data_IF_329293035376
#
_entry.id   IF_329293035376
#
_cell.length_a   1.000
_cell.length_b   1.000
_cell.length_c   1.000
_cell.angle_alpha   90.00
_cell.angle_beta   90.00
_cell.angle_gamma   90.00
#
_symmetry.space_group_name_H-M   'P 1'
#
loop_
_entity.id
_entity.type
_entity.pdbx_description
1 polymer ?
#
# COMPACT_ATOMS: atom_id res chain seq x y z
N UNK A 1 -5.91 0.29 -40.14
CA UNK A 1 -5.70 -0.37 -38.75
C UNK A 1 -5.83 0.59 -37.79
N UNK A 2 -6.79 0.23 -37.01
CA UNK A 2 -6.81 2.03 -36.30
C UNK A 2 -5.99 1.80 -35.13
N UNK A 3 -5.53 2.73 -34.74
CA UNK A 3 -4.51 2.94 -34.05
C UNK A 3 -5.52 3.13 -32.67
N UNK A 4 -5.87 2.60 -32.24
CA UNK A 4 -6.48 2.89 -30.78
C UNK A 4 -5.55 3.63 -29.86
N UNK A 5 -5.15 4.47 -29.55
CA UNK A 5 -4.73 5.36 -29.30
C UNK A 5 -5.44 5.66 -27.51
N UNK A 6 -4.88 4.88 -26.53
CA UNK A 6 -5.33 4.49 -25.14
C UNK A 6 -5.44 5.91 -24.64
N UNK A 7 -6.71 6.37 -24.21
CA UNK A 7 -7.19 7.78 -23.66
C UNK A 7 -6.84 7.16 -22.48
N UNK A 8 -5.88 7.91 -21.45
CA UNK A 8 -5.69 7.41 -20.03
C UNK A 8 -7.29 8.69 -19.62
N UNK A 9 -8.32 8.62 -18.50
CA UNK A 9 -8.68 9.69 -18.31
C UNK A 9 -8.60 9.71 -16.72
N UNK A 10 -8.57 10.97 -16.39
CA UNK A 10 -8.54 11.57 -14.94
C UNK A 10 -9.14 10.72 -14.38
N UNK A 11 -9.42 11.49 -12.66
CA UNK A 11 -10.55 10.62 -11.29
C UNK A 11 -11.21 10.99 -11.98
N UNK A 12 -11.95 11.99 -12.67
CA UNK A 12 -13.45 12.84 -12.73
C UNK A 12 -13.77 12.37 -14.50
N UNK A 13 -12.98 11.70 -15.30
CA UNK A 13 -13.50 11.29 -16.40
C UNK A 13 -13.49 12.04 -17.78
N UNK A 14 -12.68 13.09 -16.94
CA UNK A 14 -12.44 14.21 -18.37
C UNK A 14 -10.92 13.59 -18.88
N UNK A 15 -11.05 14.00 -20.81
CA UNK A 15 -9.56 14.16 -21.26
C UNK A 15 -9.09 15.45 -20.90
N UNK A 16 -7.85 14.79 -19.94
CA UNK A 16 -6.86 15.88 -19.59
C UNK A 16 -6.30 16.17 -20.78
N UNK A 17 -6.71 17.06 -21.86
CA UNK A 17 -6.03 17.33 -22.98
C UNK A 17 -4.99 18.85 -22.82
N UNK A 18 -5.18 19.26 -21.79
CA UNK A 18 -4.53 21.11 -21.35
C UNK A 18 -2.85 20.35 -20.88
N UNK A 19 -2.30 20.09 -21.82
CA UNK A 19 -0.75 20.43 -21.69
C UNK A 19 -0.46 21.40 -20.77
N UNK A 20 0.15 21.12 -19.63
CA UNK A 20 1.18 22.40 -19.08
C UNK A 20 1.83 23.39 -20.10
N UNK A 21 1.79 24.42 -19.80
CA UNK A 21 2.42 25.59 -20.19
C UNK A 21 4.07 24.99 -20.43
N UNK A 22 4.61 24.66 -18.95
CA UNK A 22 5.73 23.79 -18.82
C UNK A 22 6.12 22.98 -19.95
N UNK A 23 5.77 22.00 -20.44
CA UNK A 23 5.65 21.11 -21.08
C UNK A 23 5.59 20.99 -22.88
N UNK A 24 5.35 22.49 -23.28
CA UNK A 24 5.05 23.21 -24.46
C UNK A 24 7.04 23.56 -24.45
N UNK A 25 6.98 24.05 -26.28
CA UNK A 25 8.33 24.16 -26.34
C UNK A 25 9.24 23.67 -27.25
N UNK A 26 10.48 23.73 -27.74
CA UNK A 26 11.20 23.00 -28.59
C UNK A 26 11.97 22.28 -27.94
N UNK A 27 12.63 21.42 -28.63
CA UNK A 27 12.99 19.80 -27.84
C UNK A 27 14.81 20.16 -28.19
N UNK A 28 15.60 18.79 -27.54
CA UNK A 28 17.05 19.12 -27.77
C UNK A 28 17.49 19.04 -28.82
N UNK A 29 16.70 18.99 -29.86
CA UNK A 29 16.90 19.40 -31.34
C UNK A 29 16.53 20.44 -32.13
N UNK A 30 15.87 21.52 -31.62
CA UNK A 30 15.17 22.68 -31.87
C UNK A 30 13.60 22.20 -32.85
N UNK A 31 13.09 20.98 -32.65
CA UNK A 31 12.25 20.62 -33.34
C UNK A 31 11.16 20.97 -31.98
N UNK A 32 9.65 21.68 -32.97
CA UNK A 32 8.22 21.91 -32.26
C UNK A 32 7.85 20.52 -31.04
N UNK A 33 7.84 20.86 -29.82
CA UNK A 33 7.62 19.16 -29.25
C UNK A 33 6.51 18.57 -29.66
N UNK A 34 5.56 17.56 -30.06
CA UNK A 34 4.12 17.05 -29.75
C UNK A 34 4.06 17.09 -28.16
N UNK A 35 2.46 16.67 -27.98
CA UNK A 35 1.99 17.11 -26.59
C UNK A 35 2.49 16.26 -25.59
N UNK A 36 2.85 14.81 -26.02
CA UNK A 36 3.13 14.03 -24.83
C UNK A 36 4.40 13.94 -25.04
N UNK A 37 5.28 14.65 -25.61
CA UNK A 37 6.91 14.41 -26.30
C UNK A 37 7.61 15.37 -25.31
N UNK A 38 9.01 14.49 -24.92
CA UNK A 38 9.81 15.10 -23.81
C UNK A 38 10.60 15.91 -24.48
N UNK A 39 11.60 16.50 -23.86
CA UNK A 39 13.05 17.12 -24.08
C UNK A 39 13.45 16.52 -25.14
N UNK A 40 14.10 15.11 -25.21
CA UNK A 40 14.74 14.27 -25.94
C UNK A 40 13.97 13.61 -26.71
N UNK A 41 12.91 14.08 -27.18
CA UNK A 41 12.37 13.41 -28.85
C UNK A 41 12.05 12.35 -28.22
N UNK A 42 10.95 11.91 -26.95
CA UNK A 42 10.37 10.80 -26.50
C UNK A 42 9.55 11.07 -26.23
N UNK A 43 8.21 9.60 -26.54
CA UNK A 43 6.90 9.79 -25.73
C UNK A 43 6.98 9.51 -23.76
N UNK A 44 5.97 10.37 -23.53
CA UNK A 44 6.24 10.86 -21.65
C UNK A 44 5.40 9.45 -21.27
N UNK A 45 4.53 8.75 -22.07
CA UNK A 45 3.84 7.32 -21.57
C UNK A 45 5.06 6.13 -21.95
N UNK A 46 6.00 6.02 -22.76
CA UNK A 46 7.03 5.40 -22.73
C UNK A 46 7.97 5.71 -21.68
N UNK A 47 8.55 6.66 -21.74
CA UNK A 47 9.43 7.10 -20.41
C UNK A 47 9.06 6.92 -19.15
N UNK A 48 7.26 7.08 -18.95
CA UNK A 48 6.58 6.75 -17.74
C UNK A 48 6.53 5.17 -17.26
N UNK A 49 6.37 4.54 -18.37
CA UNK A 49 6.48 2.88 -18.45
C UNK A 49 7.73 2.46 -18.34
N UNK A 50 8.90 3.11 -18.91
CA UNK A 50 10.37 2.53 -18.49
C UNK A 50 10.55 2.89 -17.30
N UNK A 51 10.25 3.82 -16.28
CA UNK A 51 10.45 4.44 -15.01
C UNK A 51 10.21 3.46 -14.38
N UNK A 52 8.58 2.52 -14.42
CA UNK A 52 8.01 1.87 -13.63
C UNK A 52 8.79 0.66 -13.47
N UNK A 53 9.38 0.16 -15.05
CA UNK A 53 10.24 -1.26 -14.72
C UNK A 53 11.71 -1.12 -14.13
N UNK A 54 12.31 0.05 -14.46
CA UNK A 54 13.45 0.41 -14.19
C UNK A 54 13.41 0.35 -12.26
N UNK A 55 12.45 0.87 -11.67
CA UNK A 55 12.11 0.79 -10.51
C UNK A 55 11.84 -0.81 -10.28
N UNK A 56 10.77 -1.63 -10.65
CA UNK A 56 10.61 -3.05 -10.34
C UNK A 56 11.99 -4.23 -10.37
N UNK A 57 13.07 -3.40 -11.04
CA UNK A 57 13.98 -4.08 -11.47
C UNK A 57 15.03 -3.54 -11.07
N UNK A 58 15.00 -2.18 -10.33
CA UNK A 58 16.11 -2.02 -9.45
C UNK A 58 17.56 -1.17 -9.83
N UNK A 59 17.10 -0.84 -11.50
CA UNK A 59 18.29 -0.19 -11.86
C UNK A 59 17.33 1.56 -12.32
N UNK A 60 18.93 1.61 -11.19
CA UNK A 60 18.62 3.04 -10.45
C UNK A 60 19.38 3.97 -11.76
N UNK A 61 20.44 3.25 -12.86
CA UNK A 61 20.44 4.51 -13.64
C UNK A 61 19.44 5.09 -14.54
N UNK A 62 19.08 3.83 -15.12
CA UNK A 62 17.25 3.82 -16.06
C UNK A 62 16.63 4.92 -15.05
N UNK A 63 16.06 3.94 -14.09
CA UNK A 63 15.51 5.46 -13.29
C UNK A 63 15.44 6.43 -12.62
N UNK A 64 16.92 6.86 -12.70
CA UNK A 64 17.65 8.03 -12.79
C UNK A 64 17.22 9.37 -13.68
N UNK A 65 17.63 8.51 -14.91
CA UNK A 65 17.49 9.00 -16.28
C UNK A 65 15.87 9.45 -16.65
N UNK A 66 15.02 8.51 -16.57
CA UNK A 66 13.80 8.38 -16.63
C UNK A 66 13.12 9.68 -15.85
N UNK A 67 13.16 9.47 -14.56
CA UNK A 67 12.44 10.45 -13.86
C UNK A 67 13.08 12.07 -13.96
N UNK A 68 14.78 11.89 -14.76
CA UNK A 68 14.83 13.49 -14.47
C UNK A 68 14.62 13.99 -16.35
N UNK A 69 14.44 13.13 -16.94
CA UNK A 69 13.78 13.63 -18.63
C UNK A 69 12.22 13.67 -17.83
N UNK A 70 11.19 12.91 -17.55
CA UNK A 70 9.79 13.54 -17.10
C UNK A 70 10.25 14.64 -16.45
N UNK A 71 11.10 15.15 -15.19
CA UNK A 71 10.88 16.29 -15.10
C UNK A 71 11.13 17.39 -15.51
N UNK A 72 12.10 17.61 -16.09
CA UNK A 72 12.88 18.89 -17.13
C UNK A 72 11.82 19.47 -18.47
N UNK A 73 10.74 18.00 -18.84
CA UNK A 73 10.40 18.08 -19.68
C UNK A 73 9.21 18.62 -19.58
N UNK A 74 8.56 19.12 -18.24
CA UNK A 74 7.62 19.92 -17.53
C UNK A 74 6.62 18.68 -17.15
N UNK A 75 6.88 17.45 -17.06
CA UNK A 75 5.94 16.04 -17.05
C UNK A 75 5.65 16.17 -15.43
N UNK A 76 6.54 16.63 -14.32
CA UNK A 76 6.52 16.60 -13.21
C UNK A 76 5.49 15.85 -12.52
N UNK A 77 3.84 16.82 -12.88
CA UNK A 77 2.65 15.82 -12.11
C UNK A 77 2.61 14.37 -12.80
N UNK A 78 2.59 14.15 -13.68
CA UNK A 78 2.77 12.46 -14.59
C UNK A 78 4.34 11.77 -13.30
N UNK A 79 4.90 12.38 -13.59
CA UNK A 79 6.02 11.49 -12.59
C UNK A 79 5.74 11.25 -10.98
N UNK A 80 5.08 12.29 -10.49
CA UNK A 80 5.35 12.24 -9.04
C UNK A 80 3.72 11.76 -8.74
N UNK A 81 2.65 11.75 -9.64
CA UNK A 81 1.75 10.70 -9.57
C UNK A 81 1.69 9.19 -9.60
N UNK A 82 2.92 8.93 -10.30
CA UNK A 82 3.20 8.05 -10.67
C UNK A 82 4.41 7.05 -10.21
N UNK A 83 5.30 7.75 -9.48
CA UNK A 83 6.09 7.55 -7.96
C UNK A 83 5.56 7.37 -7.01
N UNK A 84 4.74 7.94 -6.41
CA UNK A 84 3.03 7.35 -5.77
C UNK A 84 2.41 5.82 -5.71
N UNK A 85 2.29 5.56 -7.19
CA UNK A 85 1.82 4.31 -7.69
C UNK A 85 2.57 3.37 -7.47
N UNK A 86 4.30 3.32 -7.90
CA UNK A 86 5.38 2.32 -7.89
C UNK A 86 5.21 2.03 -6.28
N UNK A 87 5.19 3.04 -5.55
CA UNK A 87 5.58 2.70 -3.66
C UNK A 87 4.59 1.76 -3.53
N UNK A 88 2.84 1.64 -3.92
CA UNK A 88 2.63 0.84 -3.22
C UNK A 88 1.90 -0.32 -4.48
N UNK A 89 2.57 -0.50 -5.59
CA UNK A 89 2.42 -1.40 -6.64
C UNK A 89 3.72 -2.31 -6.77
N UNK A 90 4.75 -1.23 -6.34
CA UNK A 90 6.09 -2.36 -7.50
C UNK A 90 7.14 -2.48 -5.96
N UNK A 91 6.35 -2.06 -4.68
CA UNK A 91 7.63 -2.15 -3.96
C UNK A 91 7.01 -2.87 -2.46
N UNK A 92 7.90 -3.53 -1.73
CA UNK A 92 7.38 -4.42 -0.53
C UNK A 92 6.98 -3.05 0.92
N UNK A 93 5.82 -3.52 1.45
CA UNK A 93 5.36 -2.44 2.45
C UNK A 93 6.21 -2.39 3.04
N UNK A 94 5.97 -1.64 4.53
CA UNK A 94 6.77 -1.10 5.62
C UNK A 94 7.68 -0.97 5.73
N UNK A 95 8.36 0.12 4.38
CA UNK A 95 9.78 0.45 3.87
C UNK A 95 9.26 2.37 4.25
N UNK A 96 10.77 3.02 4.08
CA UNK A 96 10.31 4.37 4.41
C UNK A 96 10.62 5.15 3.19
N UNK A 97 10.34 4.56 2.07
CA UNK A 97 9.89 5.06 0.83
C UNK A 97 9.19 5.94 0.24
N UNK A 98 7.99 5.19 0.88
CA UNK A 98 6.42 6.49 0.82
C UNK A 98 7.13 7.71 1.36
N UNK A 99 7.57 7.84 2.61
CA UNK A 99 7.90 8.81 3.54
C UNK A 99 9.02 9.89 1.86
N UNK A 100 9.87 9.17 2.19
CA UNK A 100 10.92 9.89 1.65
C UNK A 100 10.56 10.44 0.18
N UNK A 101 9.56 9.63 -0.70
CA UNK A 101 8.85 9.99 -1.99
C UNK A 101 7.60 11.71 -1.61
N UNK A 102 7.45 11.37 -0.79
CA UNK A 102 6.54 12.09 -0.04
C UNK A 102 7.05 14.13 0.01
N UNK A 103 8.11 13.62 0.83
CA UNK A 103 9.06 14.68 0.92
C UNK A 103 9.66 15.17 -0.23
N UNK A 104 10.29 14.75 -1.42
CA UNK A 104 10.40 14.90 -2.14
C UNK A 104 9.33 15.78 -3.05
N UNK A 105 8.82 15.29 -3.25
CA UNK A 105 7.40 15.77 -3.99
C UNK A 105 7.35 16.93 -3.64
N UNK A 106 6.79 17.21 -2.08
CA UNK A 106 6.57 18.34 -1.40
C UNK A 106 7.35 19.46 -1.97
N UNK A 107 8.80 19.33 -1.70
CA UNK A 107 10.21 20.11 -1.84
C UNK A 107 9.82 20.79 -3.58
N UNK A 108 10.06 19.46 -4.31
CA UNK A 108 9.45 20.18 -5.67
C UNK A 108 8.21 20.50 -6.32
N UNK A 109 7.08 20.65 -5.32
CA UNK A 109 5.65 21.07 -5.59
C UNK A 109 5.40 22.61 -4.79
N UNK A 110 6.00 22.24 -3.70
CA UNK A 110 5.85 23.51 -2.62
C UNK A 110 6.64 24.74 -2.64
N UNK A 111 8.19 24.22 -2.52
CA UNK A 111 9.02 25.07 -2.56
C UNK A 111 10.20 24.82 -3.90
N UNK A 112 10.63 24.37 -4.86
CA UNK A 112 11.11 24.98 -5.92
C UNK A 112 10.58 24.21 -7.49
N UNK A 113 10.81 24.64 -8.18
CA UNK A 113 10.44 24.46 -9.42
C UNK A 113 10.57 23.03 -10.15
N UNK A 114 9.55 22.48 -11.15
CA UNK A 114 10.23 21.04 -11.40
C UNK A 114 11.57 20.93 -12.31
N UNK A 115 11.19 21.95 -12.99
CA UNK A 115 12.11 22.28 -14.40
C UNK A 115 14.16 22.43 -13.60
N UNK A 116 13.65 23.58 -12.39
CA UNK A 116 14.69 23.95 -12.24
C UNK A 116 15.99 22.80 -11.16
N UNK A 117 17.08 23.05 -11.17
CA UNK A 117 18.11 22.64 -10.96
C UNK A 117 17.71 21.73 -9.81
N UNK A 118 16.97 22.36 -8.33
CA UNK A 118 16.51 21.24 -7.06
C UNK A 118 15.48 20.76 -7.63
N UNK A 119 14.33 21.28 -8.27
CA UNK A 119 13.52 19.97 -8.57
C UNK A 119 13.31 18.76 -9.23
N UNK A 120 14.53 19.08 -10.23
CA UNK A 120 15.06 17.90 -10.90
C UNK A 120 15.87 16.88 -10.07
N UNK A 121 16.46 17.41 -8.88
CA UNK A 121 17.19 16.68 -7.76
C UNK A 121 16.25 15.79 -7.59
N UNK A 122 14.95 16.34 -6.39
CA UNK A 122 14.21 15.69 -6.07
C UNK A 122 13.34 14.35 -6.74
N UNK A 123 13.25 14.64 -8.56
CA UNK A 123 12.75 13.76 -9.33
C UNK A 123 14.21 12.67 -9.13
N UNK A 124 15.48 12.77 -9.33
CA UNK A 124 15.98 11.64 -9.51
C UNK A 124 16.39 10.83 -8.22
N UNK A 125 16.46 11.87 -6.78
CA UNK A 125 16.28 11.36 -5.49
C UNK A 125 15.33 10.47 -5.33
N UNK A 126 13.83 11.18 -5.60
CA UNK A 126 12.89 9.76 -5.59
C UNK A 126 12.78 8.93 -6.01
N UNK A 127 13.27 9.14 -7.49
CA UNK A 127 13.57 7.61 -8.16
C UNK A 127 14.02 6.58 -7.69
N UNK A 128 15.57 7.08 -7.52
CA UNK A 128 16.81 6.62 -7.04
C UNK A 128 16.44 5.76 -5.34
N UNK A 129 15.64 6.44 -4.89
CA UNK A 129 14.96 5.78 -3.42
C UNK A 129 13.77 4.53 -3.79
N UNK A 130 13.26 5.11 -4.74
CA UNK A 130 12.19 3.80 -5.44
C UNK A 130 13.00 2.62 -5.97
N UNK A 131 13.92 2.50 -6.99
CA UNK A 131 14.88 1.98 -7.32
C UNK A 131 15.82 0.91 -6.15
N UNK A 132 16.49 1.94 -5.26
CA UNK A 132 16.86 0.72 -4.10
C UNK A 132 16.00 0.28 -3.15
N UNK A 133 14.73 0.77 -2.97
CA UNK A 133 14.10 -0.04 -2.12
C UNK A 133 13.51 -1.68 -2.61
N UNK A 134 13.39 -2.32 -1.59
CA UNK A 134 12.68 -3.78 -1.74
C UNK A 134 11.83 -3.66 -3.01
N UNK A 135 11.60 -4.29 -4.19
CA UNK A 135 10.61 -4.52 -5.24
C UNK A 135 9.57 -5.59 -4.30
N UNK A 136 8.42 -5.44 -4.72
CA UNK A 136 7.50 -6.69 -4.54
C UNK A 136 6.11 -6.27 -4.96
N UNK A 137 5.52 -7.16 -5.60
CA UNK A 137 4.35 -6.80 -6.28
C UNK A 137 3.23 -7.92 -5.28
N UNK A 138 3.27 -8.07 -3.83
CA UNK A 138 2.57 -8.94 -3.30
C UNK A 138 1.78 -8.17 -3.45
N UNK A 139 1.48 -6.82 -2.71
CA UNK A 139 -0.04 -6.07 -3.10
C UNK A 139 -0.80 -6.13 -3.89
N UNK A 140 -0.26 -5.40 -5.13
CA UNK A 140 -0.90 -6.26 -6.17
C UNK A 140 -1.67 -7.67 -6.28
N UNK A 141 -0.51 -8.47 -6.45
CA UNK A 141 -0.97 -10.04 -6.50
C UNK A 141 -2.01 -10.22 -5.43
N UNK A 142 -1.98 -9.64 -4.23
CA UNK A 142 -3.14 -9.88 -3.43
C UNK A 142 -4.07 -9.42 -4.20
N UNK A 143 -4.54 -8.32 -4.34
CA UNK A 143 -5.74 -7.47 -4.78
C UNK A 143 -6.40 -9.07 -6.04
N UNK A 144 -5.53 -8.86 -7.12
CA UNK A 144 -5.36 -9.73 -8.26
C UNK A 144 -6.25 -11.49 -7.62
N UNK A 145 -5.25 -11.67 -6.40
CA UNK A 145 -6.14 -12.99 -5.98
C UNK A 145 -7.31 -13.04 -5.11
N UNK A 146 -7.50 -12.01 -4.62
CA UNK A 146 -8.70 -11.95 -3.96
C UNK A 146 -9.81 -11.56 -4.64
N UNK A 147 -9.53 -10.47 -5.63
CA UNK A 147 -10.65 -10.51 -6.46
C UNK A 147 -11.08 -11.48 -7.21
N UNK A 148 -10.48 -12.75 -8.03
CA UNK A 148 -10.37 -13.71 -8.61
C UNK A 148 -11.46 -14.55 -7.60
N UNK A 149 -11.15 -14.96 -6.30
CA UNK A 149 -11.54 -15.90 -5.55
C UNK A 149 -12.93 -15.00 -5.09
N UNK A 150 -13.32 -14.11 -4.89
CA UNK A 150 -14.50 -13.22 -4.44
C UNK A 150 -15.29 -13.56 -5.91
N UNK A 151 -15.16 -13.21 -7.33
CA UNK A 151 -15.34 -13.75 -8.46
C UNK A 151 -16.16 -15.56 -8.62
N UNK A 152 -15.16 -16.42 -8.10
CA UNK A 152 -15.40 -17.39 -8.18
C UNK A 152 -16.40 -18.31 -7.29
N UNK A 153 -16.46 -17.47 -6.50
CA UNK A 153 -17.56 -17.86 -5.07
C UNK A 153 -18.60 -17.74 -5.48
N UNK A 154 -18.51 -16.13 -6.29
CA UNK A 154 -20.13 -15.97 -6.62
C UNK A 154 -20.82 -16.91 -7.54
N UNK A 155 -19.79 -17.18 -8.44
CA UNK A 155 -20.24 -17.97 -9.72
C UNK A 155 -20.62 -19.38 -8.93
N UNK A 156 -19.81 -20.00 -8.14
CA UNK A 156 -19.76 -21.22 -7.60
C UNK A 156 -21.59 -21.47 -6.69
N UNK A 157 -21.62 -20.27 -6.36
CA UNK A 157 -22.73 -20.22 -5.43
C UNK A 157 -24.22 -19.37 -6.48
N UNK A 158 -24.40 -19.54 -7.10
CA UNK A 158 -24.96 -19.51 -8.02
C UNK A 158 -25.47 -20.19 -9.03
N UNK A 159 -24.84 -21.38 -9.55
CA UNK A 159 -24.93 -23.18 -9.70
C UNK A 159 -24.83 -24.03 -8.66
N UNK A 160 -25.11 -23.76 -7.15
CA UNK A 160 -25.32 -24.30 -5.92
C UNK A 160 -24.02 -25.20 -6.18
N UNK A 161 -22.71 -25.01 -6.34
CA UNK A 161 -21.68 -25.49 -6.44
C UNK A 161 -21.24 -25.06 -5.02
N UNK A 162 -20.16 -25.86 -4.73
CA UNK A 162 -18.91 -25.47 -3.76
C UNK A 162 -17.59 -24.62 -4.44
N UNK A 163 -17.04 -23.60 -4.10
CA UNK A 163 -16.28 -23.13 -4.54
C UNK A 163 -14.88 -23.58 -5.09
N UNK A 164 -13.96 -23.11 -5.53
CA UNK A 164 -13.10 -24.64 -5.87
C UNK A 164 -11.91 -23.85 -5.05
N UNK A 165 -11.60 -22.26 -4.33
CA UNK A 165 -11.07 -21.50 -3.45
C UNK A 165 -12.07 -21.11 -2.97
N UNK A 166 -11.67 -20.74 -1.82
CA UNK A 166 -12.16 -19.82 -0.90
C UNK A 166 -11.15 -18.42 0.09
N UNK A 167 -11.30 -17.39 0.89
CA UNK A 167 -10.71 -17.11 1.46
C UNK A 167 -9.78 -17.31 2.70
N UNK A 168 -9.32 -16.74 2.95
CA UNK A 168 -8.30 -17.64 4.39
C UNK A 168 -9.40 -17.92 5.50
N UNK A 169 -9.93 -16.90 5.63
CA UNK A 169 -10.72 -17.09 6.89
C UNK A 169 -12.12 -17.84 6.76
N UNK A 170 -12.43 -18.28 5.48
CA UNK A 170 -13.98 -19.34 5.55
C UNK A 170 -14.80 -18.83 6.22
N UNK A 171 -15.59 -19.47 6.83
CA UNK A 171 -17.19 -18.69 7.12
C UNK A 171 -16.50 -18.27 9.27
N UNK A 172 -16.69 -16.78 8.82
CA UNK A 172 -16.83 -16.30 10.19
C UNK A 172 -17.92 -16.15 10.98
N UNK A 173 -17.98 -17.04 12.44
CA UNK A 173 -18.66 -17.45 13.30
C UNK A 173 -17.85 -17.63 14.40
N UNK A 174 -19.00 -17.00 15.63
CA UNK A 174 -18.54 -17.21 17.35
C UNK A 174 -18.20 -18.56 17.35
N UNK A 175 -17.31 -18.68 18.59
CA UNK A 175 -16.53 -19.78 18.27
C UNK A 175 -15.93 -20.66 17.36
N UNK A 176 -16.07 -20.51 16.34
CA UNK A 176 -14.77 -20.89 15.37
C UNK A 176 -13.23 -20.17 15.38
N UNK A 177 -12.83 -20.64 14.57
CA UNK A 177 -11.08 -20.35 14.59
C UNK A 177 -10.87 -18.96 15.16
N UNK A 178 -11.16 -17.86 14.33
CA UNK A 178 -11.58 -16.44 14.73
C UNK A 178 -12.26 -16.42 15.58
N UNK A 179 -12.80 -16.22 16.73
CA UNK A 179 -13.53 -16.29 17.93
C UNK A 179 -13.43 -15.18 18.10
N UNK A 180 -11.59 -14.61 18.33
CA UNK A 180 -11.33 -13.15 18.78
C UNK A 180 -11.99 -12.09 18.27
N UNK A 181 -12.80 -12.19 16.92
CA UNK A 181 -12.84 -11.23 16.80
C UNK A 181 -14.45 -10.81 16.71
N UNK A 182 -15.34 -11.40 17.47
CA UNK A 182 -16.32 -11.61 18.25
C UNK A 182 -16.45 -10.52 19.45
N UNK A 183 -15.38 -9.67 19.60
CA UNK A 183 -15.55 -8.74 20.89
C UNK A 183 -16.81 -8.17 21.28
N UNK A 184 -17.00 -7.00 22.07
CA UNK A 184 -18.09 -6.19 22.66
C UNK A 184 -18.13 -5.07 21.87
N UNK A 185 -17.59 -4.79 20.83
CA UNK A 185 -17.23 -3.88 19.68
C UNK A 185 -18.24 -4.22 18.51
N UNK A 186 -18.39 -5.79 18.42
CA UNK A 186 -19.54 -6.73 17.66
C UNK A 186 -20.41 -6.67 18.17
N UNK A 187 -21.87 -6.92 17.10
CA UNK A 187 -23.70 -6.90 17.74
C UNK A 187 -23.15 -8.46 18.18
N UNK A 188 -22.94 -8.99 17.84
CA UNK A 188 -22.92 -10.91 18.24
C UNK A 188 -21.71 -11.13 19.58
N UNK A 189 -20.92 -10.45 19.69
CA UNK A 189 -19.80 -10.29 21.20
C UNK A 189 -21.00 -9.81 22.27
N UNK A 190 -21.03 -8.74 21.99
CA UNK A 190 -22.22 -7.28 22.65
C UNK A 190 -23.07 -8.49 23.40
N UNK A 191 -24.00 -9.56 22.67
CA UNK A 191 -25.18 -10.03 22.65
C UNK A 191 -24.38 -11.11 24.03
N UNK A 192 -23.48 -11.66 23.82
CA UNK A 192 -22.98 -12.60 24.28
C UNK A 192 -21.85 -12.24 25.72
N UNK A 193 -22.31 -10.87 25.58
CA UNK A 193 -21.67 -10.56 26.83
C UNK A 193 -20.28 -10.72 27.00
N UNK A 194 -19.32 -10.44 25.69
CA UNK A 194 -18.02 -10.46 25.64
C UNK A 194 -17.01 -9.29 25.82
N UNK A 195 -17.42 -8.56 27.11
CA UNK A 195 -17.21 -7.12 27.23
C UNK A 195 -15.26 -6.92 27.55
N UNK A 196 -15.00 -5.99 28.49
CA UNK A 196 -13.52 -5.63 28.61
C UNK A 196 -12.74 -7.11 29.04
N UNK A 197 -13.59 -8.01 29.51
CA UNK A 197 -12.48 -8.98 30.21
C UNK A 197 -11.92 -10.15 28.96
N UNK A 198 -13.39 -10.67 28.43
CA UNK A 198 -12.98 -10.69 26.85
C UNK A 198 -11.84 -10.23 25.56
N UNK A 199 -12.09 -8.79 25.86
CA UNK A 199 -11.12 -8.47 25.47
C UNK A 199 -9.70 -8.58 25.44
N UNK A 200 -10.02 -8.19 26.78
CA UNK A 200 -7.83 -8.48 27.19
C UNK A 200 -7.29 -9.62 27.05
N UNK A 201 -8.24 -10.60 27.25
CA UNK A 201 -7.72 -11.95 27.31
C UNK A 201 -7.99 -13.15 25.77
N UNK A 202 -8.53 -12.01 24.94
CA UNK A 202 -8.60 -12.63 23.50
C UNK A 202 -8.02 -11.63 22.77
N UNK A 203 -8.89 -10.63 22.45
CA UNK A 203 -8.81 -9.64 21.75
C UNK A 203 -7.69 -8.47 21.38
N UNK A 204 -6.82 -8.46 22.64
CA UNK A 204 -5.81 -7.87 22.74
C UNK A 204 -4.74 -8.02 22.43
N UNK A 205 -4.56 -9.10 22.46
CA UNK A 205 -3.07 -10.30 22.13
C UNK A 205 -2.71 -9.55 21.17
N UNK A 206 -0.97 -9.57 21.60
CA UNK A 206 -0.16 -9.58 20.38
C UNK A 206 0.67 -10.58 19.81
N UNK A 207 1.19 -10.74 19.13
CA UNK A 207 2.54 -11.66 18.79
C UNK A 207 3.01 -11.88 16.83
N UNK A 208 4.33 -11.97 16.75
CA UNK A 208 4.51 -13.62 18.03
C UNK A 208 5.66 -13.39 19.09
N UNK A 209 6.47 -12.21 19.52
CA UNK A 209 6.64 -11.61 20.71
C UNK A 209 6.47 -11.18 21.38
N UNK A 210 4.86 -10.80 21.22
CA UNK A 210 4.34 -10.52 22.43
C UNK A 210 4.97 -8.75 22.69
N UNK A 211 4.12 -8.56 23.79
CA UNK A 211 4.55 -6.94 24.45
C UNK A 211 5.96 -7.01 24.86
N UNK A 212 6.46 -5.50 24.74
CA UNK A 212 7.59 -5.27 25.37
C UNK A 212 7.49 -5.25 27.08
N UNK A 213 8.52 -5.79 27.41
CA UNK A 213 8.76 -5.42 28.96
C UNK A 213 7.97 -4.50 29.47
N UNK A 214 8.43 -3.28 29.00
CA UNK A 214 7.55 -2.27 29.43
C UNK A 214 6.26 -1.95 29.47
N UNK A 215 5.80 -2.44 28.23
CA UNK A 215 3.88 -2.43 28.09
C UNK A 215 3.77 -4.08 28.57
N UNK A 216 4.07 -4.78 28.89
CA UNK A 216 3.28 -5.94 29.67
C UNK A 216 2.97 -5.51 31.00
N UNK A 217 4.02 -4.70 31.44
CA UNK A 217 4.12 -4.21 32.83
C UNK A 217 2.86 -3.25 32.72
N UNK A 218 2.71 -2.38 32.03
CA UNK A 218 1.56 -1.82 32.06
C UNK A 218 -0.06 -2.38 31.88
N UNK A 219 -0.02 -2.92 31.00
CA UNK A 219 -1.00 -4.16 31.05
C UNK A 219 -1.29 -4.45 32.20
N UNK A 220 -0.41 -5.44 32.63
CA UNK A 220 -0.68 -5.82 34.27
C UNK A 220 -1.36 -5.01 35.14
N UNK A 221 -0.41 -3.61 35.11
CA UNK A 221 -1.07 -3.11 36.02
C UNK A 221 -2.38 -2.33 35.98
N UNK A 222 -2.40 -1.67 34.63
CA UNK A 222 -4.01 -1.44 34.07
C UNK A 222 -5.42 -2.65 34.52
N UNK A 223 -4.81 -4.04 34.42
CA UNK A 223 -5.79 -5.14 34.98
C UNK A 223 -5.94 -5.17 36.01
N UNK A 224 -4.74 -5.05 36.96
CA UNK A 224 -4.81 -5.01 38.23
C UNK A 224 -5.83 -3.98 39.27
N UNK A 225 -5.92 -2.93 38.36
CA UNK A 225 -6.32 -1.35 38.91
C UNK A 225 -7.64 -1.61 37.82
N UNK A 226 -8.61 -2.42 37.10
CA UNK A 226 -9.60 -2.34 36.30
C UNK A 226 -10.53 -2.27 37.50
N UNK A 227 -11.80 -2.14 37.33
CA UNK A 227 -13.04 -2.60 37.61
C UNK A 227 -13.93 -3.81 37.46
N UNK A 228 -13.25 -4.08 36.60
CA UNK A 228 -13.53 -5.47 36.02
C UNK A 228 -12.09 -6.82 36.50
N UNK A 229 -12.95 -7.77 37.44
CA UNK A 229 -11.78 -8.93 38.05
C UNK A 229 -11.68 -9.25 37.02
N UNK A 230 -9.88 -9.59 37.53
CA UNK A 230 -9.59 -10.48 36.58
C UNK A 230 -8.50 -11.45 37.82
N UNK A 231 -8.27 -12.45 37.85
CA UNK A 231 -7.42 -13.56 38.19
C UNK A 231 -5.89 -13.66 37.66
N UNK A 232 -5.17 -14.19 38.24
CA UNK A 232 -3.52 -14.19 37.88
C UNK A 232 -3.70 -15.19 36.38
N UNK A 233 -4.37 -15.94 36.09
CA UNK A 233 -4.81 -16.98 35.36
C UNK A 233 -5.10 -15.33 33.57
N UNK A 234 -5.85 -14.61 34.27
CA UNK A 234 -6.23 -13.67 33.25
C UNK A 234 -5.39 -12.98 33.11
N UNK A 235 -4.46 -12.39 33.60
CA UNK A 235 -3.47 -11.42 33.48
C UNK A 235 -2.00 -12.46 32.66
N UNK A 236 -1.76 -13.37 33.39
CA UNK A 236 -0.99 -14.51 32.27
C UNK A 236 -1.38 -14.75 30.69
N UNK A 237 -2.37 -14.88 30.45
CA UNK A 237 -3.58 -15.07 29.99
C UNK A 237 -3.27 -13.94 28.61
N UNK A 238 -3.38 -12.87 29.50
CA UNK A 238 -3.64 -11.56 28.74
C UNK A 238 -2.04 -11.25 27.89
N UNK A 239 -1.04 -11.33 28.80
CA UNK A 239 0.38 -11.03 28.45
C UNK A 239 1.07 -12.41 27.55
N UNK A 240 0.69 -13.24 27.17
CA UNK A 240 0.70 -14.65 26.45
C UNK A 240 0.96 -14.21 25.14
N UNK A 241 1.74 -14.06 23.99
CA UNK A 241 2.18 -13.59 22.78
C UNK A 241 0.83 -14.61 22.15
N UNK A 242 0.49 -14.29 21.02
CA UNK A 242 -0.38 -15.17 20.17
C UNK A 242 1.00 -16.42 19.42
N UNK A 243 0.75 -17.25 19.21
CA UNK A 243 1.73 -18.26 18.51
C UNK A 243 1.54 -17.73 17.19
N UNK A 244 3.02 -18.11 16.32
CA UNK A 244 3.72 -17.82 15.06
C UNK A 244 2.97 -18.39 14.24
N UNK A 245 3.04 -19.73 14.38
CA UNK A 245 2.11 -20.84 13.26
C UNK A 245 0.81 -20.97 13.57
N UNK A 246 0.26 -20.75 14.60
CA UNK A 246 -1.16 -20.23 14.25
C UNK A 246 -1.95 -19.28 15.33
N UNK A 247 -1.63 -17.60 15.25
CA UNK A 247 -2.05 -16.55 15.76
C UNK A 247 -3.53 -16.57 15.93
N UNK A 248 -4.34 -17.32 15.52
CA UNK A 248 -5.98 -17.00 16.27
C UNK A 248 -6.19 -17.84 16.79
N UNK A 249 -5.46 -19.05 17.54
CA UNK A 249 -5.04 -20.31 18.50
C UNK A 249 -5.63 -19.27 19.72
N UNK A 250 -6.84 -19.96 20.29
CA UNK A 250 -7.16 -19.77 21.98
C UNK A 250 -5.84 -20.34 22.63
N UNK A 251 -5.57 -19.96 23.85
CA UNK A 251 -4.92 -20.72 24.85
C UNK A 251 -4.83 -21.97 25.25
N UNK A 252 -6.12 -22.65 24.72
CA UNK A 252 -6.80 -24.27 25.26
C UNK A 252 -7.30 -24.64 23.69
N UNK A 253 -6.62 -24.26 22.76
CA UNK A 253 -7.05 -24.91 21.32
C UNK A 253 -5.89 -26.31 21.39
#
# INVERSE_FOLDING_TARGET
MDDERQATFGTDGSLETDRPPEAAGEDDFGEEKDPDETDGGFSRYVVSSLLQKAVRRSDEEVAAWAAWELARSGFGWNLWERLNLYVVEDLRAGQDVATQVARYEELATERWEADEWRGRLCAVHAALACARAQSSREAANADEYFGAVADHRAEARERGEEPSHDFPVGDLEPEGRFDAVFDGHTGEGSRRGRGTEFFKTHGARVGPEGESDLSARWQRLAMVLSSTEFDEADIERALEPTDADDPWAGPES
#
